data_IF_633592568121
#
_entry.id   IF_633592568121
#
_cell.length_a   1.000
_cell.length_b   1.000
_cell.length_c   1.000
_cell.angle_alpha   90.00
_cell.angle_beta   90.00
_cell.angle_gamma   90.00
#
_symmetry.space_group_name_H-M   'P 1'
#
loop_
_entity.id
_entity.type
_entity.pdbx_description
1 polymer ?
#
# COMPACT_ATOMS: atom_id res chain seq x y z
N UNK A 1 -15.43 5.96 -10.42
CA UNK A 1 -14.26 5.64 -10.81
C UNK A 1 -13.20 5.57 -9.52
N UNK A 2 -12.78 6.33 -8.93
CA UNK A 2 -12.00 6.38 -7.80
C UNK A 2 -12.43 5.19 -6.54
N UNK A 3 -14.04 5.61 -6.04
CA UNK A 3 -14.47 4.74 -4.90
C UNK A 3 -14.65 3.48 -5.86
N UNK A 4 -14.42 3.35 -6.85
CA UNK A 4 -15.02 1.74 -7.31
C UNK A 4 -13.45 0.79 -7.70
N UNK A 5 -12.84 2.13 -8.43
CA UNK A 5 -11.51 1.01 -7.59
C UNK A 5 -11.17 0.45 -6.32
N UNK A 6 -11.27 1.43 -5.78
CA UNK A 6 -11.08 1.59 -4.14
C UNK A 6 -11.78 0.11 -3.96
N UNK A 7 -12.63 -0.12 -3.98
CA UNK A 7 -13.59 -1.39 -3.75
C UNK A 7 -12.99 -2.38 -4.18
N UNK A 8 -12.64 -2.54 -5.74
CA UNK A 8 -12.34 -3.67 -6.34
C UNK A 8 -10.83 -4.00 -5.51
N UNK A 9 -9.63 -3.27 -5.20
CA UNK A 9 -8.49 -3.55 -4.92
C UNK A 9 -8.60 -3.70 -2.66
N UNK A 10 -9.63 -3.72 -2.18
CA UNK A 10 -9.87 -3.43 -0.98
C UNK A 10 -10.54 -4.93 -0.48
N UNK A 11 -11.36 -5.57 -1.86
CA UNK A 11 -12.63 -6.58 -1.25
C UNK A 11 -11.86 -7.64 -0.98
N UNK A 12 -12.68 -8.59 -0.64
CA UNK A 12 -12.26 -9.95 0.00
C UNK A 12 -11.39 -10.70 -1.51
N UNK A 13 -11.76 -10.47 -2.53
CA UNK A 13 -11.29 -11.54 -3.75
C UNK A 13 -10.26 -10.58 -4.46
N UNK A 14 -10.04 -9.47 -4.55
CA UNK A 14 -8.43 -8.59 -5.03
C UNK A 14 -7.41 -9.63 -4.52
N UNK A 15 -6.86 -9.54 -5.69
CA UNK A 15 -5.27 -10.12 -5.76
C UNK A 15 -4.02 -9.29 -4.64
N UNK A 16 -3.62 -10.47 -4.15
CA UNK A 16 -2.13 -10.13 -3.34
C UNK A 16 -1.32 -8.79 -4.52
N UNK A 17 -1.33 -7.68 -4.54
CA UNK A 17 -0.41 -6.95 -4.69
C UNK A 17 -1.22 -5.49 -5.77
N UNK A 18 -2.72 -5.72 -5.41
CA UNK A 18 -3.68 -5.04 -6.28
C UNK A 18 -3.70 -3.58 -5.70
N UNK A 19 -3.08 -2.24 -6.57
CA UNK A 19 -3.29 -1.30 -6.08
C UNK A 19 -3.71 0.01 -7.12
N UNK A 20 -4.03 1.06 -6.74
CA UNK A 20 -4.48 2.04 -7.04
C UNK A 20 -3.47 3.50 -6.76
N UNK A 21 -3.70 4.67 -7.82
CA UNK A 21 -3.23 5.29 -7.79
C UNK A 21 -4.29 6.64 -8.08
N UNK A 22 -4.74 7.52 -6.92
CA UNK A 22 -5.01 8.82 -7.22
C UNK A 22 -4.28 10.48 -6.79
N UNK A 23 -4.61 11.14 -7.63
CA UNK A 23 -4.30 12.95 -7.00
C UNK A 23 -5.37 13.96 -6.41
N UNK A 24 -5.37 14.76 -6.67
CA UNK A 24 -6.12 16.08 -6.58
C UNK A 24 -6.55 16.53 -7.69
N UNK A 25 -7.42 16.56 -8.47
CA UNK A 25 -8.18 17.75 -9.71
C UNK A 25 -8.97 18.57 -9.11
N UNK A 26 -9.04 19.98 -8.78
CA UNK A 26 -9.85 21.16 -8.80
C UNK A 26 -10.55 20.87 -7.16
N UNK A 27 -9.47 20.44 -6.19
CA UNK A 27 -9.58 19.97 -4.92
C UNK A 27 -10.16 18.55 -4.50
N UNK A 28 -10.84 17.49 -5.55
CA UNK A 28 -11.37 16.17 -5.58
C UNK A 28 -10.62 15.52 -6.05
N UNK A 29 -10.94 14.39 -5.57
CA UNK A 29 -9.97 13.22 -5.61
C UNK A 29 -10.34 12.52 -6.96
N UNK A 30 -9.27 12.25 -7.80
CA UNK A 30 -9.38 12.00 -9.24
C UNK A 30 -8.44 10.27 -9.31
N UNK A 31 -8.98 9.37 -10.41
CA UNK A 31 -8.36 8.50 -10.95
C UNK A 31 -7.25 8.56 -11.18
N UNK A 32 -6.19 8.25 -11.41
CA UNK A 32 -4.96 8.28 -11.97
C UNK A 32 -4.47 7.04 -12.53
N UNK A 33 -4.46 5.76 -11.93
CA UNK A 33 -4.08 4.32 -12.55
C UNK A 33 -4.36 3.21 -11.70
N UNK A 34 -4.54 2.13 -12.08
CA UNK A 34 -4.30 1.11 -11.05
C UNK A 34 -3.35 -0.07 -11.77
N UNK A 35 -3.27 -1.25 -10.99
CA UNK A 35 -2.36 -2.51 -11.65
C UNK A 35 -1.94 -3.77 -10.39
N UNK A 36 -0.84 -4.02 -10.78
CA UNK A 36 -0.07 -4.95 -9.42
C UNK A 36 1.43 -5.12 -9.26
N UNK A 37 1.56 -5.15 -7.87
CA UNK A 37 2.91 -5.56 -7.69
C UNK A 37 3.82 -3.68 -7.27
N UNK A 38 4.36 -4.19 -6.51
CA UNK A 38 4.90 -2.70 -6.10
C UNK A 38 5.99 -1.79 -7.28
N UNK A 39 6.74 -2.39 -7.80
CA UNK A 39 7.28 -1.95 -8.82
C UNK A 39 6.89 -1.50 -10.04
N UNK A 40 5.74 -1.80 -10.39
CA UNK A 40 4.57 -0.74 -10.97
C UNK A 40 3.65 -0.12 -10.49
N UNK A 41 3.41 0.28 -9.53
CA UNK A 41 2.50 1.29 -8.80
C UNK A 41 4.02 2.69 -8.50
N UNK A 42 5.51 2.14 -8.42
CA UNK A 42 6.45 3.14 -8.09
C UNK A 42 6.17 3.72 -9.31
N UNK A 43 6.22 3.18 -10.53
CA UNK A 43 6.51 3.94 -11.99
C UNK A 43 4.99 4.59 -12.52
N UNK A 44 3.95 4.12 -11.86
CA UNK A 44 2.54 5.20 -11.64
C UNK A 44 2.49 6.58 -10.73
N UNK A 45 3.82 6.49 -9.90
CA UNK A 45 4.27 8.06 -9.39
C UNK A 45 4.43 9.28 -10.36
N UNK A 46 4.60 10.41 -10.51
CA UNK A 46 4.89 11.57 -10.97
C UNK A 46 5.81 12.06 -10.05
N UNK A 47 6.88 12.62 -10.05
CA UNK A 47 7.65 13.37 -9.21
C UNK A 47 7.37 15.02 -9.53
N UNK A 48 6.38 15.64 -10.23
CA UNK A 48 5.95 16.95 -10.56
C UNK A 48 5.16 17.02 -9.64
N UNK A 49 4.44 15.44 -9.08
CA UNK A 49 2.64 15.72 -8.28
C UNK A 49 2.84 15.49 -6.96
N UNK A 50 1.22 15.69 -6.21
CA UNK A 50 1.08 15.73 -4.81
C UNK A 50 0.50 14.23 -5.62
N UNK A 51 0.21 12.95 -5.26
CA UNK A 51 -0.37 11.59 -5.30
C UNK A 51 -0.21 11.09 -4.07
N UNK A 52 -1.39 10.08 -4.25
CA UNK A 52 -1.95 8.82 -3.29
C UNK A 52 -2.01 7.68 -3.63
N UNK A 53 -1.38 6.75 -3.07
CA UNK A 53 -1.76 5.46 -3.73
C UNK A 53 -2.45 4.84 -2.73
N UNK A 54 -2.47 3.60 -2.74
CA UNK A 54 -3.24 2.12 -2.23
C UNK A 54 -2.68 1.02 -2.46
N UNK A 55 -2.39 0.06 -1.74
CA UNK A 55 -1.51 -1.15 -2.11
C UNK A 55 -2.57 -2.36 -1.30
N UNK A 56 -3.41 -3.37 -1.87
CA UNK A 56 -3.49 -4.29 -0.98
C UNK A 56 -2.38 -6.09 -1.05
N UNK A 57 -1.44 -5.67 0.46
CA UNK A 57 -0.85 -6.75 0.54
C UNK A 57 -1.11 -7.66 1.26
N UNK A 58 -1.80 -9.18 1.39
CA UNK A 58 -1.60 -10.07 1.74
C UNK A 58 -0.69 -10.33 2.86
N UNK A 59 -1.29 -10.32 3.79
CA UNK A 59 -0.66 -11.85 5.17
C UNK A 59 -0.91 -13.01 5.21
N UNK A 60 -0.37 -13.92 4.64
CA UNK A 60 -0.65 -15.08 3.93
C UNK A 60 -0.05 -16.15 5.59
N UNK A 61 -0.96 -16.94 6.23
CA UNK A 61 -0.46 -17.96 7.13
C UNK A 61 -0.88 -18.92 6.60
N UNK A 62 0.20 -19.85 6.59
CA UNK A 62 0.20 -21.25 6.54
C UNK A 62 0.33 -21.98 7.99
N UNK A 63 -0.62 -23.00 8.26
CA UNK A 63 -0.74 -23.92 8.91
C UNK A 63 -0.75 -25.66 9.15
N UNK A 64 0.28 -26.28 8.99
CA UNK A 64 -0.08 -27.76 8.39
C UNK A 64 -1.00 -27.35 6.56
N UNK A 65 -2.61 -27.85 6.93
CA UNK A 65 -3.25 -27.70 5.58
C UNK A 65 -4.03 -26.58 5.76
N UNK A 66 -4.35 -25.58 6.13
CA UNK A 66 -4.42 -24.33 6.44
C UNK A 66 -3.91 -23.35 5.93
N UNK A 67 -4.33 -22.47 5.24
CA UNK A 67 -4.11 -20.93 4.67
C UNK A 67 -5.42 -20.28 5.24
N UNK A 68 -4.70 -19.07 6.18
CA UNK A 68 -5.49 -17.82 6.12
C UNK A 68 -5.07 -16.49 5.96
N UNK A 69 -5.96 -15.85 4.82
CA UNK A 69 -5.40 -14.77 3.79
C UNK A 69 -5.98 -13.52 4.80
N UNK A 70 -4.81 -12.49 5.34
CA UNK A 70 -5.75 -11.06 6.00
C UNK A 70 -5.26 -10.15 5.16
N UNK A 71 -5.80 -9.40 4.21
CA UNK A 71 -5.88 -8.11 3.64
C UNK A 71 -4.98 -6.96 4.58
N UNK A 72 -4.18 -6.43 4.17
CA UNK A 72 -3.60 -5.11 4.61
C UNK A 72 -3.41 -4.17 3.70
N UNK A 73 -4.40 -3.18 3.33
CA UNK A 73 -4.18 -1.94 2.76
C UNK A 73 -2.88 -1.33 3.37
N UNK A 74 -2.26 -1.17 2.38
CA UNK A 74 -0.94 0.00 2.76
C UNK A 74 -1.39 1.47 1.85
N UNK A 75 -1.48 2.55 2.44
CA UNK A 75 -1.77 3.42 1.86
C UNK A 75 -0.16 4.52 2.25
N UNK A 76 0.41 5.07 0.60
CA UNK A 76 1.08 5.91 0.47
C UNK A 76 0.85 7.45 -0.03
N UNK A 77 1.30 8.18 0.77
CA UNK A 77 1.31 9.75 0.59
C UNK A 77 2.73 10.24 -0.37
N UNK A 78 2.47 10.23 -1.66
CA UNK A 78 3.32 10.58 -2.15
C UNK A 78 3.75 12.65 -2.57
N UNK A 79 4.69 12.65 -2.23
CA UNK A 79 4.65 14.28 -2.27
C UNK A 79 6.71 14.41 -3.54
N UNK A 80 5.98 14.38 -5.04
CA UNK A 80 7.36 14.19 -5.24
C UNK A 80 8.91 15.34 -5.41
N UNK A 81 9.31 15.14 -5.97
CA UNK A 81 10.60 15.48 -5.67
C UNK A 81 10.79 16.91 -5.96
N UNK A 82 10.05 16.83 -7.13
CA UNK A 82 10.06 18.40 -8.38
C UNK A 82 8.42 18.77 -8.30
N UNK A 83 7.43 18.47 -7.22
CA UNK A 83 6.96 19.38 -6.73
C UNK A 83 6.65 20.92 -6.67
N UNK A 84 6.33 21.89 -7.39
CA UNK A 84 6.89 22.97 -6.68
C UNK A 84 6.04 23.41 -5.60
N UNK A 85 7.12 24.44 -4.78
CA UNK A 85 6.74 24.31 -3.71
C UNK A 85 5.19 24.83 -2.72
N UNK A 86 4.86 25.83 -3.80
CA UNK A 86 3.38 26.11 -3.42
C UNK A 86 2.28 25.05 -4.06
N UNK A 87 2.61 24.02 -4.37
CA UNK A 87 1.61 22.97 -5.12
C UNK A 87 2.32 21.97 -4.09
N UNK A 88 2.85 21.83 -2.69
CA UNK A 88 3.32 20.94 -1.26
C UNK A 88 1.74 21.20 -0.63
N UNK A 89 1.08 22.20 -0.78
CA UNK A 89 0.28 22.32 0.51
C UNK A 89 -0.59 21.41 -0.32
N UNK A 90 -1.23 21.18 -1.27
CA UNK A 90 -1.70 19.98 -2.12
C UNK A 90 -1.73 18.61 -1.06
N UNK A 91 -0.83 18.26 -0.51
CA UNK A 91 -0.69 16.97 -0.04
C UNK A 91 -1.64 17.22 1.40
N UNK A 92 -1.67 18.80 2.46
CA UNK A 92 -2.44 18.55 3.39
C UNK A 92 -3.67 18.85 2.79
N UNK A 93 -4.14 19.36 1.61
CA UNK A 93 -5.58 19.58 1.28
C UNK A 93 -6.54 18.33 1.30
N UNK A 94 -5.62 16.85 0.96
CA UNK A 94 -5.82 15.74 0.41
C UNK A 94 -6.55 14.73 1.40
N UNK A 95 -5.08 15.26 2.74
CA UNK A 95 -5.52 14.15 3.74
C UNK A 95 -6.91 13.90 3.83
N UNK A 96 -7.92 14.70 3.98
CA UNK A 96 -9.36 14.66 4.62
C UNK A 96 -10.14 13.35 3.72
N UNK A 97 -9.51 13.55 2.37
CA UNK A 97 -10.53 13.51 1.41
C UNK A 97 -10.07 11.41 0.78
N UNK A 98 -8.48 11.87 1.39
CA UNK A 98 -8.34 10.51 1.18
C UNK A 98 -8.16 9.17 2.18
N UNK A 99 -8.15 9.75 3.32
CA UNK A 99 -8.73 9.15 4.51
C UNK A 99 -10.14 8.67 4.37
N UNK A 100 -10.78 9.30 3.83
CA UNK A 100 -12.00 8.73 3.76
C UNK A 100 -11.97 7.78 2.16
N UNK A 101 -11.51 7.89 1.42
CA UNK A 101 -11.46 6.81 0.58
C UNK A 101 -10.45 5.47 0.93
N UNK A 102 -9.36 5.82 1.12
CA UNK A 102 -8.07 4.42 1.71
C UNK A 102 -8.85 4.04 2.84
N UNK A 103 -10.17 3.95 3.46
CA UNK A 103 -10.90 3.24 4.76
C UNK A 103 -9.76 2.33 5.13
N UNK A 104 -9.39 2.22 6.61
CA UNK A 104 -9.49 0.57 7.00
C UNK A 104 -7.42 0.30 6.31
N UNK A 105 -6.84 1.40 5.70
CA UNK A 105 -5.33 1.45 5.87
C UNK A 105 -4.64 0.90 7.17
N UNK A 106 -4.31 -0.29 6.79
CA UNK A 106 -3.32 -0.70 8.07
C UNK A 106 -2.13 0.10 8.55
N UNK A 107 -1.57 0.87 7.18
CA UNK A 107 0.05 1.49 7.37
C UNK A 107 -0.88 2.64 6.54
N UNK A 108 0.20 3.76 6.88
CA UNK A 108 0.60 5.23 6.04
C UNK A 108 1.95 4.92 5.77
N UNK A 109 2.35 5.39 4.77
CA UNK A 109 3.97 5.78 4.59
C UNK A 109 3.74 7.31 3.76
N UNK A 110 4.46 7.76 4.16
CA UNK A 110 4.41 9.29 3.58
C UNK A 110 5.88 9.64 3.18
N UNK A 111 6.36 9.29 2.10
CA UNK A 111 7.21 9.26 0.63
C UNK A 111 7.37 10.03 -0.62
N UNK A 112 8.49 10.32 -0.51
CA UNK A 112 8.92 11.34 -1.60
C UNK A 112 9.98 10.82 -2.88
N UNK A 113 10.66 9.89 -2.42
CA UNK A 113 11.04 8.88 -3.56
C UNK A 113 11.23 7.71 -3.50
N UNK A 114 10.75 6.84 -4.52
CA UNK A 114 10.17 5.41 -5.11
C UNK A 114 11.40 4.22 -4.46
N UNK A 115 12.39 4.80 -3.78
CA UNK A 115 13.28 4.14 -3.30
C UNK A 115 12.84 3.29 -1.76
N UNK A 116 11.84 4.60 -1.34
CA UNK A 116 11.44 4.64 0.39
C UNK A 116 9.91 3.43 0.29
N UNK A 117 9.85 2.96 -0.70
CA UNK A 117 8.76 2.26 -1.54
C UNK A 117 8.73 0.71 -1.28
N UNK A 118 9.60 -0.19 -0.07
CA UNK A 118 9.79 -1.11 -0.61
C UNK A 118 9.09 -2.06 0.57
N UNK A 119 9.35 -3.84 -0.07
CA UNK A 119 8.89 -4.49 0.76
C UNK A 119 9.52 -4.34 1.99
N UNK A 120 10.81 -4.40 2.35
CA UNK A 120 11.39 -4.79 3.77
C UNK A 120 10.85 -3.59 4.79
N UNK A 121 10.95 -1.98 4.20
CA UNK A 121 9.60 -1.06 4.69
C UNK A 121 8.36 -1.19 5.08
N UNK A 122 7.78 -1.67 4.29
CA UNK A 122 6.12 -2.04 4.52
C UNK A 122 6.49 -3.29 5.45
N UNK A 123 7.04 -4.10 5.48
CA UNK A 123 6.86 -5.63 6.14
C UNK A 123 7.02 -5.05 7.46
N UNK A 124 8.43 -4.47 7.94
CA UNK A 124 8.59 -4.50 9.15
C UNK A 124 7.54 -3.29 10.14
N UNK A 125 6.98 -2.29 9.40
CA UNK A 125 5.85 -1.34 9.75
C UNK A 125 4.97 -2.42 10.08
N UNK A 126 4.24 -3.33 9.25
CA UNK A 126 3.09 -4.22 9.02
C UNK A 126 3.52 -5.17 10.27
N UNK A 127 4.77 -5.33 10.22
CA UNK A 127 4.95 -6.60 11.29
C UNK A 127 4.85 -6.16 12.97
N UNK A 128 5.19 -5.24 13.42
CA UNK A 128 5.23 -3.70 14.48
C UNK A 128 4.07 -3.42 14.50
N UNK A 129 2.89 -3.11 13.71
CA UNK A 129 1.53 -3.32 13.49
C UNK A 129 0.82 -4.42 14.19
N UNK A 130 1.46 -5.22 13.61
CA UNK A 130 0.49 -6.77 14.02
C UNK A 130 0.05 -7.18 15.01
N UNK A 131 0.91 -7.28 15.81
CA UNK A 131 0.62 -7.86 17.42
C UNK A 131 1.17 -8.97 17.68
N UNK A 132 0.83 -9.72 18.54
CA UNK A 132 1.67 -10.98 18.77
C UNK A 132 1.44 -12.27 17.98
N UNK A 133 0.47 -12.21 16.39
CA UNK A 133 0.34 -13.24 15.82
C UNK A 133 0.47 -12.29 14.39
N UNK A 134 1.92 -13.02 13.49
CA UNK A 134 2.33 -12.55 12.15
C UNK A 134 2.21 -14.08 11.48
N UNK A 135 1.92 -13.42 9.73
CA UNK A 135 1.76 -14.49 9.47
C UNK A 135 3.00 -15.37 8.76
N UNK A 136 2.87 -15.95 7.91
CA UNK A 136 4.31 -16.73 7.57
C UNK A 136 4.90 -15.92 6.74
N UNK A 137 4.45 -15.36 5.51
CA UNK A 137 4.56 -14.21 4.84
C UNK A 137 3.73 -13.25 4.39
N UNK A 138 4.43 -12.26 3.64
CA UNK A 138 3.61 -11.30 2.90
C UNK A 138 3.04 -11.41 1.80
N UNK A 139 2.59 -11.58 0.86
CA UNK A 139 2.67 -11.48 -0.66
C UNK A 139 2.50 -9.99 -1.22
N UNK A 140 2.60 -9.18 -2.43
CA UNK A 140 2.46 -7.86 -2.98
C UNK A 140 2.41 -8.43 -4.21
N UNK A 141 2.39 -9.50 -4.93
CA UNK A 141 1.51 -9.49 -6.39
C UNK A 141 2.81 -10.14 -7.28
N UNK A 142 2.27 -10.51 -8.51
CA UNK A 142 3.24 -10.93 -9.59
C UNK A 142 4.18 -12.12 -8.72
N UNK A 143 4.12 -13.06 -7.77
CA UNK A 143 4.47 -13.90 -7.33
C UNK A 143 5.70 -13.10 -6.21
N UNK A 144 5.94 -11.97 -5.78
CA UNK A 144 6.73 -11.35 -4.92
C UNK A 144 5.98 -11.52 -3.64
N UNK A 145 6.95 -12.18 -2.61
CA UNK A 145 6.53 -12.34 -1.64
C UNK A 145 7.92 -12.09 -0.39
N UNK A 146 7.59 -12.04 0.63
CA UNK A 146 8.73 -11.64 1.91
C UNK A 146 8.28 -12.34 3.11
N UNK A 147 9.11 -13.71 3.21
CA UNK A 147 8.72 -15.03 4.42
C UNK A 147 9.51 -14.03 5.36
N UNK A 148 8.54 -14.08 6.89
CA UNK A 148 8.82 -14.02 7.81
C UNK A 148 9.30 -14.71 9.25
N UNK A 149 9.60 -15.82 8.86
CA UNK A 149 10.64 -16.69 9.44
C UNK A 149 10.47 -16.44 11.29
N UNK A 150 9.35 -16.16 11.51
CA UNK A 150 9.21 -15.89 12.99
C UNK A 150 9.22 -17.82 13.98
N UNK A 151 8.41 -18.42 13.40
CA UNK A 151 8.55 -19.77 14.01
C UNK A 151 9.35 -20.65 13.85
N UNK A 152 10.73 -20.77 12.79
CA UNK A 152 11.77 -21.50 12.56
C UNK A 152 12.50 -21.40 13.70
N UNK A 153 12.63 -20.34 14.35
CA UNK A 153 13.56 -20.12 15.75
C UNK A 153 13.04 -21.36 16.78
N UNK A 154 12.44 -22.08 16.69
CA UNK A 154 11.80 -22.97 17.89
C UNK A 154 12.55 -23.99 17.88
N UNK A 155 13.64 -24.46 16.94
CA UNK A 155 14.62 -25.89 16.68
C UNK A 155 15.96 -25.56 16.72
N UNK A 156 16.64 -24.42 17.53
CA UNK A 156 17.63 -23.85 17.66
C UNK A 156 18.20 -24.59 19.02
#
# INVERSE_FOLDING_TARGET
MASEAFAKISGKDAKAGSWMVVNLEKKKVAFVAEGEGLESLKKALDDAQCMWACINVHGVDVRANVESTRHKLVQINWVGENVPAMKKMGALQGKGAIAKLFKGAALELNCNKPEEISTTEIVGKLSAAGGAHKPTYYAFGGGEKVDLNFYDKANK
#
